data_IF_915679213159
#
_entry.id   IF_915679213159
#
_cell.length_a   1.000
_cell.length_b   1.000
_cell.length_c   1.000
_cell.angle_alpha   90.00
_cell.angle_beta   90.00
_cell.angle_gamma   90.00
#
_symmetry.space_group_name_H-M   'P 1'
#
loop_
_entity.id
_entity.type
_entity.pdbx_description
1 polymer ?
#
# COMPACT_ATOMS: atom_id res chain seq x y z
N UNK A 1 -5.31 -18.27 -10.21
CA UNK A 1 -5.48 -18.01 -11.38
C UNK A 1 -4.59 -17.47 -12.21
N UNK A 2 -4.45 -18.25 -13.19
CA UNK A 2 -3.50 -17.61 -14.34
C UNK A 2 -4.09 -16.91 -15.21
N UNK A 3 -3.33 -15.41 -15.46
CA UNK A 3 -3.93 -14.42 -16.25
C UNK A 3 -3.71 -14.95 -17.56
N UNK A 4 -4.94 -15.51 -18.71
CA UNK A 4 -4.76 -15.94 -19.88
C UNK A 4 -4.94 -14.74 -20.99
N UNK A 5 -4.42 -15.87 -22.50
CA UNK A 5 -3.81 -14.89 -23.20
C UNK A 5 -4.47 -13.96 -23.69
N UNK A 6 -5.47 -14.02 -23.73
CA UNK A 6 -7.09 -12.79 -24.68
C UNK A 6 -7.25 -11.99 -23.70
N UNK A 7 -7.26 -11.79 -22.30
CA UNK A 7 -7.61 -11.39 -21.43
C UNK A 7 -6.94 -10.02 -20.10
N UNK A 8 -5.73 -10.10 -20.63
CA UNK A 8 -4.45 -9.26 -20.05
C UNK A 8 -5.39 -7.65 -19.63
N UNK A 9 -5.85 -7.00 -20.58
CA UNK A 9 -6.29 -6.17 -20.83
C UNK A 9 -7.97 -5.51 -20.92
N UNK A 10 -8.29 -7.06 -20.92
CA UNK A 10 -9.90 -6.89 -20.92
C UNK A 10 -10.51 -6.98 -19.79
N UNK A 11 -11.16 -5.82 -18.72
CA UNK A 11 -11.97 -5.50 -18.05
C UNK A 11 -13.38 -5.35 -17.95
N UNK A 12 -13.84 -6.09 -19.08
CA UNK A 12 -14.98 -5.86 -19.39
C UNK A 12 -15.89 -6.89 -18.65
N UNK A 13 -15.43 -7.80 -18.36
CA UNK A 13 -16.66 -8.15 -17.07
C UNK A 13 -16.52 -8.33 -15.71
N UNK A 14 -15.53 -6.75 -15.45
CA UNK A 14 -16.01 -6.00 -14.10
C UNK A 14 -17.21 -5.56 -13.90
N UNK A 15 -18.17 -5.58 -12.93
CA UNK A 15 -18.98 -4.71 -12.07
C UNK A 15 -18.88 -3.35 -12.51
N UNK A 16 -20.02 -2.55 -12.94
CA UNK A 16 -20.04 -1.05 -12.97
C UNK A 16 -19.17 -0.57 -12.44
N UNK A 17 -19.60 -0.57 -10.91
CA UNK A 17 -19.20 0.40 -9.94
C UNK A 17 -17.90 0.39 -9.83
N UNK A 18 -16.74 -0.50 -10.50
CA UNK A 18 -15.75 -0.62 -10.77
C UNK A 18 -15.04 0.17 -11.93
N UNK A 19 -15.80 -0.40 -13.07
CA UNK A 19 -15.38 0.97 -14.21
C UNK A 19 -15.67 1.91 -14.26
N UNK A 20 -16.92 2.54 -13.23
CA UNK A 20 -16.78 3.76 -13.08
C UNK A 20 -16.30 4.26 -12.07
N UNK A 21 -15.40 3.92 -11.05
CA UNK A 21 -14.66 4.42 -10.43
C UNK A 21 -12.96 4.10 -11.05
N UNK A 22 -12.77 3.43 -11.79
CA UNK A 22 -11.85 3.80 -12.78
C UNK A 22 -11.34 4.99 -13.76
N UNK A 23 -12.59 5.06 -14.34
CA UNK A 23 -12.90 6.21 -15.24
C UNK A 23 -12.48 7.31 -14.59
N UNK A 24 -13.15 7.95 -13.24
CA UNK A 24 -12.42 8.89 -12.75
C UNK A 24 -10.66 9.17 -12.17
N UNK A 25 -10.47 10.12 -12.99
CA UNK A 25 -8.78 10.16 -13.50
C UNK A 25 -8.50 10.93 -12.20
N UNK A 26 -6.79 10.85 -11.63
CA UNK A 26 -6.30 11.12 -10.69
C UNK A 26 -5.21 11.91 -11.96
N UNK A 27 -4.72 13.33 -10.91
CA UNK A 27 -3.72 13.92 -11.10
C UNK A 27 -2.62 13.10 -10.98
N UNK A 28 -1.50 12.34 -11.66
CA UNK A 28 -0.20 11.90 -10.99
C UNK A 28 0.51 13.27 -11.02
N UNK A 29 1.06 13.12 -9.69
CA UNK A 29 1.64 14.35 -9.16
C UNK A 29 3.27 13.61 -8.47
N UNK A 30 3.94 14.07 -8.26
CA UNK A 30 5.22 14.22 -7.81
C UNK A 30 6.00 14.71 -6.42
N UNK A 31 6.44 14.39 -5.62
CA UNK A 31 7.72 15.04 -4.68
C UNK A 31 9.02 14.61 -4.59
N UNK A 32 9.86 15.91 -4.48
CA UNK A 32 11.33 15.16 -4.51
C UNK A 32 11.63 15.44 -2.90
N UNK A 33 12.36 14.16 -2.36
CA UNK A 33 13.19 14.34 -1.68
C UNK A 33 14.16 13.79 -1.27
N UNK A 34 15.29 13.59 -0.75
CA UNK A 34 16.75 13.34 -0.65
C UNK A 34 17.47 12.25 -1.41
N UNK A 35 16.29 11.44 -1.26
CA UNK A 35 16.92 10.51 -1.79
C UNK A 35 16.31 9.80 -3.01
N UNK A 36 15.28 10.59 -3.52
CA UNK A 36 14.80 10.23 -5.11
C UNK A 36 13.25 10.92 -5.29
N UNK A 37 12.81 10.61 -6.67
CA UNK A 37 11.39 10.92 -6.63
C UNK A 37 10.43 10.17 -6.07
N UNK A 38 9.24 10.64 -5.43
CA UNK A 38 8.07 9.30 -4.70
C UNK A 38 6.86 10.51 -5.43
N UNK A 39 6.29 9.16 -6.48
CA UNK A 39 5.22 8.97 -7.15
C UNK A 39 3.75 8.88 -6.14
N UNK A 40 2.75 10.12 -6.49
CA UNK A 40 1.45 9.93 -5.77
C UNK A 40 0.76 10.62 -7.42
N UNK A 41 -0.71 9.67 -6.94
CA UNK A 41 -2.00 10.32 -7.53
C UNK A 41 -2.88 11.02 -6.62
N UNK A 42 -3.48 11.85 -7.18
CA UNK A 42 -4.13 12.94 -6.67
C UNK A 42 -5.81 12.57 -7.18
N UNK A 43 -6.66 12.70 -5.90
CA UNK A 43 -8.02 13.03 -6.50
C UNK A 43 -8.37 13.97 -5.70
N UNK A 44 -9.13 15.25 -6.52
CA UNK A 44 -9.90 16.21 -5.56
C UNK A 44 -11.04 15.57 -4.89
N UNK A 45 -11.55 16.55 -4.16
CA UNK A 45 -13.16 16.56 -3.95
C UNK A 45 -14.14 17.01 -4.47
N UNK A 46 -15.00 17.09 -4.80
CA UNK A 46 -16.18 17.29 -5.18
C UNK A 46 -16.80 18.36 -4.69
N UNK A 47 -16.77 18.99 -3.18
CA UNK A 47 -17.15 19.96 -2.52
C UNK A 47 -16.13 20.73 -1.86
N UNK A 48 -14.92 20.91 -1.95
CA UNK A 48 -13.66 21.92 -1.61
C UNK A 48 -13.75 21.26 -0.12
N UNK A 49 -13.51 20.05 0.13
CA UNK A 49 -13.45 19.18 1.44
C UNK A 49 -12.31 19.73 1.94
N UNK A 50 -12.37 20.25 3.18
CA UNK A 50 -10.38 20.14 3.76
C UNK A 50 -10.31 19.11 3.89
N UNK A 51 -10.62 18.17 4.18
CA UNK A 51 -9.95 16.81 4.44
C UNK A 51 -8.82 16.05 3.23
N UNK A 52 -8.12 15.63 3.93
CA UNK A 52 -6.87 14.55 3.38
C UNK A 52 -6.94 13.04 3.35
N UNK A 53 -7.25 12.05 2.77
CA UNK A 53 -7.48 10.84 2.54
C UNK A 53 -6.17 10.10 1.97
N UNK A 54 -4.93 9.50 3.08
CA UNK A 54 -3.78 9.24 2.35
C UNK A 54 -3.89 7.61 2.51
N UNK A 55 -4.02 6.97 1.40
CA UNK A 55 -3.92 5.89 0.51
C UNK A 55 -2.48 5.33 0.84
N UNK A 56 -2.34 4.25 1.59
CA UNK A 56 -0.72 3.86 1.50
C UNK A 56 -0.47 2.32 1.01
N UNK A 57 -0.32 1.44 -0.17
CA UNK A 57 -0.57 0.02 -0.86
C UNK A 57 1.19 -0.86 0.54
N UNK A 58 0.62 -2.28 -0.14
CA UNK A 58 1.06 -2.90 0.64
C UNK A 58 2.58 -3.25 -0.11
N UNK A 59 3.51 -4.04 0.17
CA UNK A 59 4.55 -4.63 0.00
C UNK A 59 4.40 -5.08 -1.69
N UNK A 60 5.41 -4.32 -2.63
CA UNK A 60 5.10 -4.99 -3.97
C UNK A 60 4.20 -4.26 -5.08
N UNK A 61 2.68 -3.77 -4.25
CA UNK A 61 1.95 -3.01 -4.82
C UNK A 61 2.13 -1.85 -5.16
N UNK A 62 1.67 -0.98 -5.58
CA UNK A 62 1.14 0.09 -6.33
C UNK A 62 0.07 0.84 -5.96
N UNK A 63 0.26 2.51 -5.70
CA UNK A 63 -1.13 3.46 -5.43
C UNK A 63 -2.30 3.42 -6.86
N UNK A 64 -1.72 2.33 -8.28
CA UNK A 64 -3.08 1.80 -8.80
C UNK A 64 -4.34 0.98 -8.49
N UNK A 65 -3.95 0.22 -7.18
CA UNK A 65 -4.09 -0.53 -6.19
C UNK A 65 -5.81 0.11 -5.37
N UNK A 66 -5.68 0.85 -5.70
CA UNK A 66 -6.44 2.16 -5.07
C UNK A 66 -7.42 2.77 -6.29
N UNK A 67 -7.47 3.00 -7.02
CA UNK A 67 -8.06 3.70 -8.32
C UNK A 67 -9.17 3.24 -8.23
N UNK A 68 -9.32 2.18 -8.26
CA UNK A 68 -11.63 2.02 -8.18
C UNK A 68 -11.84 2.32 -6.44
N UNK A 69 -11.46 2.40 -5.42
CA UNK A 69 -11.46 2.79 -3.98
C UNK A 69 -11.79 4.37 -4.04
N UNK A 70 -10.48 4.90 -4.12
CA UNK A 70 -10.45 6.55 -4.22
C UNK A 70 -11.19 7.17 -4.52
N UNK A 71 -12.37 7.03 -5.68
CA UNK A 71 -13.50 8.02 -5.75
C UNK A 71 -14.70 7.72 -5.11
N UNK A 72 -14.47 6.42 -4.14
CA UNK A 72 -15.76 6.58 -3.47
C UNK A 72 -15.81 7.22 -1.77
N UNK A 73 -14.59 8.76 -1.81
CA UNK A 73 -14.61 9.12 -0.94
C UNK A 73 -14.18 10.81 -1.41
N UNK A 74 -14.71 10.83 -2.27
CA UNK A 74 -14.73 12.22 -3.09
C UNK A 74 -15.78 13.46 -2.47
N UNK A 75 -16.30 12.91 -2.08
CA UNK A 75 -18.36 13.50 -1.42
C UNK A 75 -17.11 13.97 -0.45
N UNK A 76 -16.49 13.82 0.80
CA UNK A 76 -15.92 13.98 1.93
C UNK A 76 -14.31 14.60 2.35
N UNK A 77 -13.41 13.81 1.04
CA UNK A 77 -12.29 14.22 1.32
C UNK A 77 -11.60 14.62 0.01
N UNK A 78 -10.46 15.50 -0.25
CA UNK A 78 -9.44 15.00 -1.31
C UNK A 78 -8.94 13.62 -1.46
N UNK A 79 -8.37 12.67 -2.26
CA UNK A 79 -7.63 11.36 -1.79
C UNK A 79 -6.06 11.43 -2.28
N UNK A 80 -5.19 11.20 -1.36
CA UNK A 80 -4.22 10.75 -2.52
C UNK A 80 -3.67 9.36 -1.82
N UNK A 81 -3.15 8.60 -3.25
CA UNK A 81 -2.32 7.15 -3.06
C UNK A 81 -1.34 7.09 -3.62
N UNK A 82 -0.56 6.91 -2.80
CA UNK A 82 1.14 6.83 -3.50
C UNK A 82 1.67 5.89 -3.10
N UNK A 83 2.59 5.95 -4.09
CA UNK A 83 4.06 4.98 -4.59
C UNK A 83 5.10 4.69 -3.80
N UNK A 84 5.01 3.96 -2.47
CA UNK A 84 6.21 3.84 -1.62
C UNK A 84 7.56 3.61 -2.64
N UNK A 85 8.76 4.42 -1.66
CA UNK A 85 9.78 3.91 -2.41
C UNK A 85 9.96 2.94 -2.68
N UNK A 86 10.71 2.50 -3.83
CA UNK A 86 10.91 0.94 -4.53
C UNK A 86 9.64 0.54 -5.20
N UNK A 87 9.01 1.09 -5.18
CA UNK A 87 7.70 0.35 -5.93
C UNK A 87 7.02 1.44 -7.04
N UNK A 88 6.05 0.95 -7.77
CA UNK A 88 4.93 1.79 -9.08
C UNK A 88 6.06 3.17 -9.64
N UNK A 89 5.79 3.89 -9.67
CA UNK A 89 6.27 4.96 -10.56
C UNK A 89 7.59 5.90 -8.88
N UNK A 90 7.37 5.40 -8.58
CA UNK A 90 8.91 5.69 -7.32
C UNK A 90 9.86 5.41 -7.62
N UNK A 91 10.87 6.66 -7.47
CA UNK A 91 12.11 6.05 -7.72
C UNK A 91 12.86 4.77 -6.53
N UNK A 92 14.06 3.76 -7.60
CA UNK A 92 14.33 2.83 -6.34
C UNK A 92 15.66 3.32 -6.13
N UNK A 93 16.06 2.55 -4.32
CA UNK A 93 16.72 3.61 -3.49
C UNK A 93 17.87 2.48 -3.39
N UNK A 94 18.91 2.50 -2.64
CA UNK A 94 20.13 1.97 -2.00
C UNK A 94 19.79 0.98 -1.12
N UNK A 95 18.79 1.82 0.03
CA UNK A 95 18.21 1.04 1.07
C UNK A 95 16.81 1.65 1.03
N UNK A 96 16.22 0.80 2.05
CA UNK A 96 14.61 1.18 2.51
C UNK A 96 14.79 0.94 4.12
N UNK A 97 13.35 1.39 4.60
CA UNK A 97 13.17 2.12 5.69
C UNK A 97 11.70 2.10 5.87
N UNK A 98 11.04 1.88 6.86
CA UNK A 98 9.73 2.09 7.43
C UNK A 98 9.91 3.48 7.65
N UNK A 99 10.86 4.14 8.60
CA UNK A 99 11.26 5.55 9.06
C UNK A 99 10.85 6.28 7.69
N UNK A 100 11.91 5.88 6.48
CA UNK A 100 12.25 6.69 5.16
C UNK A 100 11.10 6.39 3.98
N UNK A 101 10.52 5.37 4.26
CA UNK A 101 9.04 5.78 3.82
C UNK A 101 7.70 6.68 4.60
N UNK A 102 8.18 6.59 5.68
CA UNK A 102 7.16 7.77 6.80
C UNK A 102 7.60 9.22 6.33
N UNK A 103 8.95 9.74 6.39
CA UNK A 103 9.24 10.88 5.69
C UNK A 103 8.68 10.97 4.69
N UNK A 104 8.51 10.13 3.10
CA UNK A 104 7.74 10.66 1.99
C UNK A 104 6.33 11.28 2.19
N UNK A 105 5.60 10.22 3.14
CA UNK A 105 4.35 10.69 3.53
C UNK A 105 4.23 11.82 4.18
N UNK A 106 5.51 12.63 5.21
CA UNK A 106 5.32 13.76 5.48
C UNK A 106 5.40 15.09 4.28
N UNK A 107 6.49 14.78 3.77
CA UNK A 107 6.75 15.35 2.39
C UNK A 107 5.81 15.77 1.35
N UNK A 108 4.34 14.57 1.40
CA UNK A 108 3.09 13.96 0.82
C UNK A 108 1.98 15.66 1.23
N UNK A 109 1.83 15.31 2.53
CA UNK A 109 1.50 15.79 3.71
C UNK A 109 1.75 17.74 2.94
N UNK A 110 2.82 17.45 3.65
CA UNK A 110 3.16 19.15 3.30
C UNK A 110 2.86 19.87 2.14
N UNK A 111 3.52 19.25 0.78
CA UNK A 111 3.38 19.69 -0.57
C UNK A 111 1.81 20.04 -0.53
N UNK A 112 0.76 19.29 0.05
CA UNK A 112 -0.71 18.96 -0.11
C UNK A 112 -1.25 20.20 0.65
N UNK A 113 -1.03 20.28 1.81
CA UNK A 113 -1.11 21.22 2.50
C UNK A 113 -0.99 22.86 1.94
N UNK A 114 0.51 22.91 1.05
CA UNK A 114 0.99 24.31 0.80
C UNK A 114 -0.06 24.48 -0.70
N UNK A 115 -0.52 23.44 -1.33
CA UNK A 115 -1.48 23.69 -2.23
C UNK A 115 -3.26 23.85 -2.01
N UNK A 116 -3.48 23.70 -0.63
CA UNK A 116 -4.97 23.40 -0.03
C UNK A 116 -4.68 23.87 1.09
N UNK A 117 -6.03 24.43 1.54
CA UNK A 117 -6.32 24.22 3.23
C UNK A 117 -6.85 22.83 3.35
N UNK A 118 -5.97 22.02 4.55
CA UNK A 118 -6.21 20.97 4.95
C UNK A 118 -6.37 21.11 6.44
N UNK A 119 -7.73 20.94 6.86
CA UNK A 119 -7.71 21.06 8.30
C UNK A 119 -7.51 19.36 9.12
N UNK A 120 -8.10 18.16 8.51
CA UNK A 120 -8.09 16.75 9.16
C UNK A 120 -7.37 15.89 8.36
N UNK A 121 -6.13 15.20 8.32
CA UNK A 121 -5.65 14.01 7.75
C UNK A 121 -6.04 12.73 8.30
N UNK A 122 -6.61 11.84 7.44
CA UNK A 122 -6.42 10.27 7.54
C UNK A 122 -6.01 9.50 6.88
N UNK A 123 -5.59 8.60 7.59
CA UNK A 123 -4.28 7.47 6.99
C UNK A 123 -4.97 6.16 6.56
N UNK A 124 -4.99 5.95 5.61
CA UNK A 124 -4.86 4.20 5.60
C UNK A 124 -3.95 3.38 4.76
N UNK A 125 -3.85 2.21 5.73
CA UNK A 125 -2.28 1.63 5.17
C UNK A 125 -2.64 0.44 5.02
N UNK A 126 -2.09 -0.40 3.90
CA UNK A 126 -2.31 -1.96 3.56
C UNK A 126 -1.49 -2.91 3.68
N UNK A 127 -1.41 -3.85 4.88
CA UNK A 127 0.29 -4.55 4.99
C UNK A 127 1.19 -3.50 5.38
N UNK A 128 2.73 -3.72 4.49
CA UNK A 128 4.04 -2.51 4.74
C UNK A 128 3.13 -1.45 5.06
N UNK A 129 2.08 -1.17 4.33
CA UNK A 129 1.56 0.13 3.81
C UNK A 129 1.21 0.47 5.53
N UNK A 130 0.43 -0.41 6.17
CA UNK A 130 -0.15 0.08 7.58
C UNK A 130 1.18 0.53 8.57
N UNK A 131 1.89 -0.54 8.36
CA UNK A 131 3.30 0.02 9.17
C UNK A 131 3.80 1.53 9.14
N UNK A 132 3.93 1.85 7.61
CA UNK A 132 3.93 3.27 7.69
C UNK A 132 3.26 4.56 8.09
N UNK A 133 1.61 3.53 8.08
CA UNK A 133 0.52 4.74 8.17
C UNK A 133 0.78 4.61 9.52
N UNK A 134 1.19 3.63 10.83
CA UNK A 134 1.31 3.44 12.03
C UNK A 134 2.55 4.50 12.60
N UNK A 135 3.43 4.27 11.59
CA UNK A 135 4.80 5.25 12.13
C UNK A 135 4.56 6.55 12.17
N UNK A 136 3.75 6.96 10.62
CA UNK A 136 3.14 8.19 10.53
C UNK A 136 2.23 9.34 11.90
N UNK A 137 1.60 8.49 12.08
CA UNK A 137 0.38 8.33 12.92
C UNK A 137 1.49 8.57 14.72
N UNK A 138 2.34 7.84 15.00
CA UNK A 138 3.44 7.76 15.81
C UNK A 138 4.03 9.16 16.09
N UNK A 139 4.40 9.17 15.22
CA UNK A 139 5.74 10.39 14.74
C UNK A 139 5.26 11.63 15.10
N UNK A 140 3.93 11.87 14.29
CA UNK A 140 3.73 13.28 14.28
C UNK A 140 2.46 13.43 15.42
N UNK A 141 1.86 13.11 16.21
CA UNK A 141 0.69 13.42 17.51
C UNK A 141 -0.38 13.45 16.71
N UNK A 142 -0.27 15.16 16.59
CA UNK A 142 -1.67 15.82 16.42
C UNK A 142 -2.03 15.64 14.98
N UNK A 143 -1.25 15.55 14.04
CA UNK A 143 -0.76 15.70 12.65
C UNK A 143 -2.08 14.92 11.69
N UNK A 144 -2.45 13.46 12.94
CA UNK A 144 -3.18 12.42 11.72
C UNK A 144 -3.85 12.67 12.68
N UNK A 145 -5.25 12.82 12.39
CA UNK A 145 -6.93 12.64 13.14
C UNK A 145 -7.65 11.35 13.19
N UNK A 146 -6.98 10.78 11.98
CA UNK A 146 -7.46 8.94 11.95
C UNK A 146 -6.90 7.93 11.31
N UNK A 147 -5.99 6.86 12.25
CA UNK A 147 -5.53 5.87 11.46
C UNK A 147 -6.37 4.78 10.73
N UNK A 148 -6.24 4.10 9.88
CA UNK A 148 -7.04 2.30 9.72
C UNK A 148 -5.64 1.81 8.99
N UNK A 149 -5.57 0.40 9.76
CA UNK A 149 -4.48 -0.57 9.22
C UNK A 149 -5.07 -1.72 8.83
N UNK A 150 -4.84 -1.79 7.55
CA UNK A 150 -5.52 -2.89 7.26
C UNK A 150 -4.47 -3.95 6.80
N UNK A 151 -4.80 -5.46 7.48
CA UNK A 151 -4.57 -6.91 7.46
C UNK A 151 -2.58 -6.37 7.79
N UNK A 152 -2.16 -5.44 8.49
CA UNK A 152 -0.70 -5.12 8.71
C UNK A 152 -0.17 -6.38 9.86
N UNK A 153 0.94 -6.82 9.26
CA UNK A 153 1.77 -7.63 10.45
C UNK A 153 2.96 -6.55 11.14
N UNK A 154 2.36 -6.88 12.56
CA UNK A 154 2.82 -6.25 13.58
C UNK A 154 3.88 -7.43 14.63
N UNK A 155 5.25 -6.79 14.39
CA UNK A 155 5.80 -7.99 15.42
C UNK A 155 6.02 -7.21 16.67
N UNK A 156 6.20 -8.71 18.17
CA UNK A 156 5.60 -8.02 19.28
C UNK A 156 6.99 -7.40 19.15
N UNK A 157 7.08 -6.76 20.81
CA UNK A 157 8.85 -6.25 21.06
C UNK A 157 9.81 -7.34 21.46
N UNK A 158 9.59 -8.38 21.64
CA UNK A 158 10.08 -9.41 21.97
C UNK A 158 10.51 -10.44 20.87
N UNK A 159 10.08 -10.13 20.01
CA UNK A 159 10.23 -11.12 18.57
C UNK A 159 11.63 -10.74 18.20
N UNK A 160 12.41 -11.86 17.84
CA UNK A 160 13.62 -12.36 17.80
C UNK A 160 13.81 -12.50 16.19
N UNK A 161 14.64 -11.83 15.72
CA UNK A 161 15.43 -11.19 14.02
C UNK A 161 15.70 -12.56 13.99
N UNK A 162 16.83 -13.28 14.71
CA UNK A 162 17.44 -14.25 14.26
C UNK A 162 16.44 -15.23 13.72
N UNK A 163 15.15 -15.21 13.82
CA UNK A 163 14.54 -16.07 13.47
C UNK A 163 14.04 -15.93 11.86
N UNK A 164 14.13 -14.50 11.58
CA UNK A 164 14.22 -14.17 10.28
C UNK A 164 15.26 -14.64 9.59
N UNK A 165 15.72 -15.96 9.29
CA UNK A 165 16.78 -16.11 8.67
C UNK A 165 16.40 -15.62 6.86
N UNK A 166 17.49 -14.44 6.56
CA UNK A 166 16.79 -14.06 5.17
C UNK A 166 16.93 -15.06 4.41
N UNK A 167 16.29 -14.44 3.50
CA UNK A 167 16.01 -15.98 2.19
C UNK A 167 17.48 -15.46 1.38
N UNK A 168 17.62 -16.55 0.49
CA UNK A 168 18.35 -15.95 -0.81
C UNK A 168 18.56 -14.74 -1.44
N UNK A 169 19.78 -14.12 -1.59
CA UNK A 169 19.77 -12.41 -2.15
C UNK A 169 18.82 -12.54 -3.60
N UNK A 170 18.16 -11.74 -3.42
CA UNK A 170 17.25 -11.37 -4.97
C UNK A 170 18.26 -11.26 -6.01
N UNK A 171 17.36 -11.10 -7.09
CA UNK A 171 18.43 -10.61 -8.32
C UNK A 171 17.33 -9.89 -8.58
N UNK A 172 17.82 -8.87 -9.65
CA UNK A 172 16.81 -8.38 -10.67
C UNK A 172 16.84 -8.81 -11.84
N UNK A 173 15.21 -9.02 -12.16
CA UNK A 173 14.66 -10.38 -13.38
C UNK A 173 14.28 -9.43 -14.24
N UNK A 174 14.48 -9.80 -15.62
CA UNK A 174 14.04 -9.27 -16.62
C UNK A 174 13.54 -10.24 -17.79
N UNK A 175 12.43 -9.66 -18.41
CA UNK A 175 11.46 -10.76 -19.41
C UNK A 175 11.43 -10.60 -20.78
N UNK A 176 11.40 -11.05 -21.37
CA UNK A 176 11.81 -10.45 -22.96
C UNK A 176 10.11 -10.25 -23.46
N UNK A 177 9.32 -10.59 -22.89
CA UNK A 177 7.83 -9.80 -23.44
C UNK A 177 7.05 -9.36 -22.03
N UNK A 178 5.97 -8.94 -22.06
CA UNK A 178 4.99 -8.39 -21.36
C UNK A 178 4.38 -9.04 -20.71
N UNK A 179 4.04 -10.15 -21.57
CA UNK A 179 3.24 -11.37 -21.34
C UNK A 179 3.58 -11.85 -20.62
N UNK A 180 5.04 -12.58 -20.70
CA UNK A 180 5.87 -13.18 -19.92
C UNK A 180 5.91 -13.05 -18.90
N UNK A 181 5.81 -11.63 -18.43
CA UNK A 181 6.09 -11.27 -17.28
C UNK A 181 4.78 -11.21 -16.31
N UNK A 182 3.32 -10.67 -17.39
CA UNK A 182 1.98 -10.89 -16.42
C UNK A 182 1.77 -11.79 -16.35
N UNK A 183 2.05 -13.33 -16.81
CA UNK A 183 1.33 -14.49 -16.80
C UNK A 183 2.27 -15.15 -15.32
N UNK A 184 3.18 -14.25 -14.67
CA UNK A 184 4.22 -14.51 -13.40
C UNK A 184 3.13 -13.45 -12.18
N UNK A 185 2.12 -13.26 -12.43
CA UNK A 185 1.88 -11.90 -11.48
C UNK A 185 0.50 -13.06 -10.63
N UNK A 186 1.08 -12.75 -9.26
CA UNK A 186 0.78 -13.45 -8.30
C UNK A 186 0.07 -12.40 -7.24
N UNK A 187 -0.54 -12.71 -6.49
CA UNK A 187 -0.75 -12.04 -4.66
C UNK A 187 0.20 -12.92 -4.40
N UNK A 188 0.98 -11.98 -3.12
CA UNK A 188 1.68 -12.72 -1.64
C UNK A 188 1.20 -11.80 -0.34
N UNK A 189 1.18 -12.77 0.22
CA UNK A 189 0.68 -14.34 0.36
C UNK A 189 -0.53 -14.77 -0.82
N UNK A 190 -0.41 -15.77 -1.64
CA UNK A 190 -1.10 -16.42 -2.32
C UNK A 190 -2.13 -16.69 -1.80
N UNK A 191 -3.22 -16.22 -2.17
CA UNK A 191 -4.61 -16.28 -2.09
C UNK A 191 -5.37 -16.11 -2.98
N UNK A 192 -6.60 -17.02 -2.88
CA UNK A 192 -7.60 -16.90 -3.96
C UNK A 192 -8.60 -15.55 -4.17
N UNK A 193 -8.59 -15.01 -5.62
CA UNK A 193 -9.08 -13.76 -5.80
C UNK A 193 -10.44 -14.21 -7.06
N UNK A 194 -11.74 -13.97 -6.51
CA UNK A 194 -13.06 -14.13 -7.31
C UNK A 194 -12.86 -12.94 -8.61
N UNK A 195 -12.49 -11.62 -7.93
CA UNK A 195 -12.22 -10.46 -8.72
C UNK A 195 -10.97 -11.05 -9.97
N UNK A 196 -10.87 -11.36 -10.99
CA UNK A 196 -9.96 -11.79 -12.21
C UNK A 196 -9.87 -10.84 -12.65
N UNK A 197 -10.59 -9.25 -13.05
CA UNK A 197 -10.99 -8.72 -13.52
C UNK A 197 -9.88 -6.72 -13.15
N UNK A 198 -10.10 -7.37 -11.59
CA UNK A 198 -9.29 -6.49 -10.81
C UNK A 198 -7.56 -7.14 -10.69
N UNK A 199 -7.56 -8.30 -11.00
CA UNK A 199 -6.55 -8.92 -11.07
C UNK A 199 -5.09 -8.37 -11.71
N UNK A 200 -6.40 -8.25 -13.29
CA UNK A 200 -5.94 -8.23 -14.41
C UNK A 200 -5.55 -6.44 -14.41
N UNK A 201 -6.59 -5.61 -13.92
CA UNK A 201 -6.31 -4.19 -13.72
C UNK A 201 -4.41 -4.09 -13.29
N UNK A 202 -4.42 -4.41 -11.96
CA UNK A 202 -3.56 -4.34 -11.14
C UNK A 202 -2.18 -4.82 -11.76
N UNK A 203 -2.40 -5.98 -12.34
CA UNK A 203 -0.98 -6.57 -13.40
C UNK A 203 -0.76 -5.86 -13.89
N UNK A 204 -1.52 -5.26 -15.24
CA UNK A 204 -0.94 -4.55 -16.11
C UNK A 204 -0.15 -3.21 -15.59
N UNK A 205 -0.66 -2.43 -14.39
CA UNK A 205 0.17 -1.18 -13.88
C UNK A 205 1.26 -1.59 -13.05
N UNK A 206 1.41 -3.51 -13.02
CA UNK A 206 2.78 -3.95 -11.86
C UNK A 206 3.97 -3.72 -12.87
N UNK A 207 4.08 -3.81 -14.50
CA UNK A 207 5.20 -3.86 -14.79
C UNK A 207 5.55 -3.06 -15.92
N UNK A 208 6.99 -2.71 -16.09
CA UNK A 208 7.41 -1.43 -17.36
C UNK A 208 8.59 -2.32 -18.10
N UNK A 209 8.56 -1.30 -18.98
CA UNK A 209 9.12 -1.74 -19.85
C UNK A 209 10.79 -1.34 -19.77
N UNK A 210 11.86 -1.72 -19.91
CA UNK A 210 13.50 -1.14 -20.16
C UNK A 210 14.14 -1.78 -21.06
N UNK A 211 15.09 -1.05 -21.06
CA UNK A 211 16.42 -1.42 -22.07
C UNK A 211 16.58 -2.77 -22.31
N UNK A 212 16.67 -3.57 -21.20
CA UNK A 212 16.88 -4.80 -21.16
C UNK A 212 15.71 -5.78 -20.85
N UNK A 213 14.42 -5.47 -21.82
CA UNK A 213 13.36 -5.77 -21.20
C UNK A 213 12.25 -5.74 -20.47
N UNK A 214 11.54 -6.52 -20.05
CA UNK A 214 10.12 -6.09 -18.92
C UNK A 214 10.64 -6.70 -17.57
N UNK A 215 10.42 -5.73 -17.08
CA UNK A 215 10.53 -5.92 -14.90
C UNK A 215 9.10 -5.51 -14.40
N UNK A 216 9.02 -5.69 -13.22
CA UNK A 216 8.31 -5.17 -12.13
C UNK A 216 8.51 -4.01 -12.18
N UNK A 217 7.91 -2.77 -11.70
CA UNK A 217 7.57 -1.83 -10.67
C UNK A 217 7.87 -1.75 -9.38
N UNK A 218 8.79 -2.76 -9.03
CA UNK A 218 9.20 -3.42 -7.40
C UNK A 218 10.47 -3.37 -7.77
N UNK A 219 10.96 -3.07 -6.91
CA UNK A 219 12.71 -2.97 -6.72
C UNK A 219 12.93 -4.64 -6.32
N UNK A 220 13.31 -5.54 -7.22
CA UNK A 220 13.57 -6.68 -6.99
C UNK A 220 15.10 -7.38 -5.44
N UNK A 221 15.63 -5.90 -5.06
CA UNK A 221 16.82 -5.69 -4.08
C UNK A 221 15.94 -5.19 -2.76
N UNK A 222 15.06 -4.83 -2.96
CA UNK A 222 14.71 -3.69 -2.02
C UNK A 222 14.62 -5.27 -0.77
N UNK A 223 14.21 -6.20 -1.28
CA UNK A 223 14.09 -6.96 0.75
C UNK A 223 15.98 -7.43 1.31
N UNK A 224 16.95 -6.84 0.26
CA UNK A 224 18.33 -7.21 0.53
C UNK A 224 18.65 -6.11 1.71
N UNK A 225 17.70 -5.27 1.54
CA UNK A 225 18.39 -3.82 2.03
C UNK A 225 17.33 -2.62 2.31
N UNK A 226 15.98 -4.14 3.20
CA UNK A 226 14.75 -3.50 4.14
C UNK A 226 14.87 -3.20 5.58
N UNK A 227 15.35 -2.42 6.05
CA UNK A 227 15.11 -1.80 7.57
C UNK A 227 13.53 -2.12 8.24
N UNK A 228 13.52 -3.32 8.81
CA UNK A 228 12.44 -3.13 9.79
C UNK A 228 12.38 -3.00 10.47
N UNK A 229 11.20 -2.04 11.39
CA UNK A 229 11.19 -2.08 12.51
C UNK A 229 10.75 -2.62 13.99
N UNK A 230 12.19 -3.46 14.15
CA UNK A 230 12.29 -4.78 15.11
C UNK A 230 12.29 -3.84 16.76
N UNK A 231 11.12 -4.56 17.52
CA UNK A 231 10.84 -3.77 18.85
C UNK A 231 10.38 -2.40 18.78
N UNK A 232 9.72 -1.97 17.44
CA UNK A 232 8.86 -0.64 17.71
C UNK A 232 7.80 -1.22 17.86
N UNK A 233 7.23 0.01 19.39
CA UNK A 233 5.75 0.11 19.49
C UNK A 233 5.40 1.57 19.37
N UNK A 234 4.28 1.58 18.44
CA UNK A 234 3.43 2.14 17.92
C UNK A 234 2.48 2.77 18.77
N UNK A 235 2.54 4.46 19.23
CA UNK A 235 1.85 4.85 19.97
C UNK A 235 1.23 6.22 19.37
N UNK A 236 -0.38 6.22 18.96
CA UNK A 236 -0.69 7.16 18.58
C UNK A 236 -2.09 7.81 18.68
N UNK A 237 -2.05 8.92 19.45
CA UNK A 237 -3.48 9.66 19.96
C UNK A 237 -4.97 9.44 19.64
N UNK A 238 -5.01 9.64 18.10
CA UNK A 238 -5.82 9.40 16.93
C UNK A 238 -6.48 7.96 17.41
N UNK A 239 -7.84 7.90 17.01
CA UNK A 239 -8.80 6.89 16.57
C UNK A 239 -8.27 5.99 15.57
N UNK A 240 -8.09 4.93 15.99
CA UNK A 240 -7.00 4.18 14.79
C UNK A 240 -8.59 2.73 14.80
N UNK A 241 -8.41 1.90 13.78
CA UNK A 241 -9.21 0.70 13.44
C UNK A 241 -7.70 -0.32 12.48
N UNK A 242 -8.11 -1.23 13.25
CA UNK A 242 -7.61 -2.73 12.55
C UNK A 242 -8.52 -3.66 11.92
N UNK A 243 -8.42 -3.21 10.51
CA UNK A 243 -8.83 -4.71 9.90
C UNK A 243 -8.27 -5.14 9.02
N UNK A 244 -9.18 -6.56 9.49
CA UNK A 244 -7.89 -7.65 9.24
C UNK A 244 -9.65 -9.23 8.35
N UNK A 245 -8.81 -10.08 7.54
CA UNK A 245 -9.09 -11.04 6.66
C UNK A 245 -9.29 -11.60 7.40
N UNK A 246 -10.15 -12.61 7.66
CA UNK A 246 -10.92 -14.04 8.57
C UNK A 246 -9.33 -14.70 7.98
N UNK A 247 -10.07 -14.72 6.82
CA UNK A 247 -8.29 -15.95 6.42
C UNK A 247 -7.06 -15.57 5.78
N UNK A 248 -7.16 -14.39 6.41
CA UNK A 248 -5.12 -14.11 6.26
C UNK A 248 -4.28 -14.71 6.92
N UNK A 249 -3.04 -15.63 5.95
CA UNK A 249 -2.39 -16.49 6.43
C UNK A 249 -1.19 -15.33 7.33
N UNK A 250 -1.40 -13.97 6.86
CA UNK A 250 -0.60 -13.45 7.98
C UNK A 250 -1.17 -12.89 9.40
N UNK A 251 -2.51 -13.53 9.74
CA UNK A 251 -3.01 -13.05 10.62
C UNK A 251 -2.83 -14.33 11.57
N UNK A 252 -2.28 -15.52 11.54
CA UNK A 252 -2.46 -16.84 11.53
C UNK A 252 -1.71 -17.23 13.06
N UNK A 253 -2.10 -18.12 13.67
CA UNK A 253 -1.74 -18.58 14.63
C UNK A 253 -1.67 -17.76 15.45
N UNK A 254 -0.83 -17.44 16.42
CA UNK A 254 -0.58 -16.34 18.00
C UNK A 254 -0.67 -14.77 17.39
N UNK A 255 -0.34 -14.60 15.66
CA UNK A 255 -0.22 -13.52 15.74
C UNK A 255 -1.23 -11.86 15.65
N UNK A 256 -1.94 -12.52 15.42
CA UNK A 256 -3.53 -11.50 15.64
C UNK A 256 -3.63 -11.30 17.19
N UNK A 257 -3.89 -12.32 17.67
CA UNK A 257 -4.01 -12.12 19.48
C UNK A 257 -2.72 -11.69 19.83
N UNK A 258 -1.57 -12.17 19.23
CA UNK A 258 -0.46 -10.85 20.18
C UNK A 258 -0.92 -9.52 19.61
N UNK A 259 -0.67 -8.68 18.75
CA UNK A 259 -1.48 -7.39 18.04
C UNK A 259 -2.76 -6.91 18.74
N UNK A 260 -3.59 -8.04 19.16
CA UNK A 260 -4.80 -7.23 20.00
C UNK A 260 -4.44 -6.90 21.74
N UNK A 261 -3.59 -7.83 22.26
CA UNK A 261 -2.74 -7.69 23.51
C UNK A 261 -2.11 -6.23 23.55
N UNK A 262 -1.60 -5.99 22.65
CA UNK A 262 -0.57 -4.59 22.24
C UNK A 262 -1.42 -3.37 22.31
N UNK A 263 -2.61 -3.31 21.47
CA UNK A 263 -2.86 -2.53 21.22
C UNK A 263 -4.44 -1.80 21.36
N UNK A 264 -4.99 -3.01 21.95
CA UNK A 264 -6.48 -3.06 22.26
C UNK A 264 -6.95 -1.99 23.10
N UNK A 265 -6.38 -1.21 23.23
CA UNK A 265 -6.16 -0.32 24.34
C UNK A 265 -6.63 1.04 23.59
N UNK A 266 -5.79 1.35 22.47
CA UNK A 266 -5.83 2.23 21.16
C UNK A 266 -6.08 1.85 20.02
N UNK A 267 -6.47 0.91 19.91
CA UNK A 267 -7.76 0.68 18.63
C UNK A 267 -8.14 -0.69 18.57
N UNK A 268 -9.56 -0.05 17.71
CA UNK A 268 -10.57 -1.29 17.50
C UNK A 268 -10.33 -2.36 16.26
N UNK A 269 -10.64 -3.28 16.46
CA UNK A 269 -10.75 -4.22 15.17
C UNK A 269 -11.66 -5.05 15.09
N UNK A 270 -12.00 -5.02 13.61
CA UNK A 270 -12.98 -5.30 12.50
C UNK A 270 -12.39 -6.45 11.64
N UNK A 271 -12.95 -7.93 11.68
CA UNK A 271 -12.95 -8.82 10.71
C UNK A 271 -13.89 -8.62 9.22
N UNK A 272 -13.25 -9.00 8.61
CA UNK A 272 -13.78 -9.36 7.25
C UNK A 272 -13.55 -10.43 6.59
N UNK A 273 -14.79 -11.61 6.87
CA UNK A 273 -15.29 -12.80 6.75
C UNK A 273 -14.91 -13.10 5.83
N UNK A 274 -14.83 -12.77 4.55
CA UNK A 274 -14.64 -13.91 3.19
C UNK A 274 -12.72 -13.37 2.84
N UNK A 275 -12.70 -12.63 3.27
CA UNK A 275 -10.94 -12.01 2.85
C UNK A 275 -9.92 -12.52 3.39
N UNK A 276 -8.92 -12.66 2.40
CA UNK A 276 -7.59 -13.40 2.69
C UNK A 276 -6.87 -11.74 3.30
N UNK A 277 -5.28 -11.73 2.92
CA UNK A 277 -4.58 -10.46 3.21
C UNK A 277 -4.49 -9.43 2.43
N UNK A 278 -5.03 -9.50 1.10
CA UNK A 278 -5.34 -8.78 0.36
C UNK A 278 -7.54 -8.28 0.39
N UNK A 279 -7.33 -7.42 1.52
CA UNK A 279 -9.03 -7.74 2.00
C UNK A 279 -9.44 -6.24 0.58
N UNK A 280 -8.68 -4.87 0.46
CA UNK A 280 -9.39 -3.75 -0.36
C UNK A 280 -9.31 -4.57 -2.07
#
# INVERSE_FOLDING_TARGET
MTITDNLINDISDAPSWFLESIEIKATDLYVDDKKGRISYSRWDAENNANNLLILIHGTGAHKKWWDPIAPHFLDVSNVVAVDLPGMGNSEFRDTYSIKDFGKCIFSIIEKEKDNKKIDNIYIVGHSLGGQVAAYVASESKDLVNSLVMIDTFIRPPDYDPSQHEGGPLRKIKFYPEKKAILERFRLMPKQECLNSWYLRYIAEYSVKEVKEGWRWKFDDLMFNSLERLFGYKFSFECPALFIYGANSLLMSGNILSNIKKMYSDIMDFEKVEDAAHHVP
#
